data_IF_849684123416
#
_entry.id   IF_849684123416
#
_cell.length_a   1.000
_cell.length_b   1.000
_cell.length_c   1.000
_cell.angle_alpha   90.00
_cell.angle_beta   90.00
_cell.angle_gamma   90.00
#
_symmetry.space_group_name_H-M   'P 1'
#
loop_
_entity.id
_entity.type
_entity.pdbx_description
1 polymer ?
#
# COMPACT_ATOMS: atom_id res chain seq x y z
N UNK A 1 -8.95 24.66 -13.36
CA UNK A 1 -10.24 24.19 -12.44
C UNK A 1 -10.40 23.14 -11.21
N UNK A 2 -10.74 24.27 -10.30
CA UNK A 2 -10.74 24.07 -8.98
C UNK A 2 -12.13 22.69 -8.76
N UNK A 3 -11.47 21.90 -7.94
CA UNK A 3 -12.68 21.03 -7.36
C UNK A 3 -12.80 21.31 -5.80
N UNK A 4 -13.42 21.61 -5.14
CA UNK A 4 -13.62 22.52 -3.71
C UNK A 4 -14.26 21.10 -2.99
N UNK A 5 -13.51 20.58 -1.42
CA UNK A 5 -13.66 19.97 -0.51
C UNK A 5 -14.02 18.37 -0.73
N UNK A 6 -12.87 17.65 -1.23
CA UNK A 6 -12.91 15.99 -1.17
C UNK A 6 -11.89 15.77 0.02
N UNK A 7 -12.25 14.73 0.52
CA UNK A 7 -11.38 14.08 1.41
C UNK A 7 -10.17 12.93 0.74
N UNK A 8 -9.78 13.43 -0.55
CA UNK A 8 -9.38 12.64 -1.42
C UNK A 8 -7.97 11.82 -0.61
N UNK A 9 -7.86 10.79 -0.51
CA UNK A 9 -6.63 10.28 -0.22
C UNK A 9 -5.80 9.36 -1.24
N UNK A 10 -4.77 9.41 -1.72
CA UNK A 10 -3.84 8.76 -2.48
C UNK A 10 -3.64 8.14 -2.00
N UNK A 11 -3.80 6.59 -1.92
CA UNK A 11 -2.93 5.48 -1.10
C UNK A 11 -1.83 4.34 -2.34
N UNK A 12 -0.72 4.98 -2.46
CA UNK A 12 0.58 4.07 -3.17
C UNK A 12 0.81 3.14 -2.18
N UNK A 13 0.65 1.69 -2.71
CA UNK A 13 1.20 0.40 -2.16
C UNK A 13 2.02 -0.44 -2.86
N UNK A 14 3.08 -1.75 -2.49
CA UNK A 14 3.79 -2.20 -3.08
C UNK A 14 4.10 -3.32 -2.21
N UNK A 15 4.12 -4.79 -3.08
CA UNK A 15 4.72 -5.82 -2.41
C UNK A 15 5.82 -6.10 -3.02
N UNK A 16 6.53 -6.93 -2.19
CA UNK A 16 8.38 -7.32 -2.07
C UNK A 16 8.15 -9.35 -2.20
N UNK A 17 9.37 -9.36 -2.59
CA UNK A 17 9.70 -10.70 -2.16
C UNK A 17 11.16 -11.18 -2.62
N UNK A 18 11.45 -12.22 -2.62
CA UNK A 18 12.76 -12.72 -2.24
C UNK A 18 13.16 -13.50 -3.36
N UNK A 19 12.35 -13.89 -4.38
CA UNK A 19 11.84 -14.84 -5.01
C UNK A 19 10.33 -15.47 -4.94
N UNK A 20 9.64 -16.42 -5.82
CA UNK A 20 8.60 -17.11 -6.27
C UNK A 20 8.19 -18.22 -5.81
N UNK A 21 8.22 -19.31 -4.69
CA UNK A 21 8.04 -18.40 -3.42
C UNK A 21 8.96 -18.22 -2.62
N UNK A 22 8.95 -16.62 -1.83
CA UNK A 22 9.94 -16.56 -1.26
C UNK A 22 9.77 -16.15 0.25
N UNK A 23 10.29 -15.39 1.00
CA UNK A 23 9.90 -14.51 2.03
C UNK A 23 9.32 -12.81 1.42
N UNK A 24 8.37 -12.63 1.50
CA UNK A 24 7.53 -11.66 1.26
C UNK A 24 6.92 -10.45 2.29
N UNK A 25 6.94 -9.61 1.64
CA UNK A 25 6.39 -8.19 2.75
C UNK A 25 5.33 -7.26 1.59
N UNK A 26 4.70 -6.73 2.67
CA UNK A 26 4.03 -5.59 1.63
C UNK A 26 4.11 -4.20 2.55
N UNK A 27 4.06 -3.13 1.98
CA UNK A 27 4.43 -1.50 2.22
C UNK A 27 3.07 -0.68 1.63
N UNK A 28 2.73 0.26 2.10
CA UNK A 28 2.21 1.35 1.16
C UNK A 28 2.10 2.69 1.71
N UNK A 29 1.88 3.44 1.71
CA UNK A 29 2.10 5.06 1.53
C UNK A 29 0.66 5.89 1.59
N UNK A 30 -0.06 6.39 2.11
CA UNK A 30 -1.19 7.07 2.08
C UNK A 30 -0.61 8.76 2.05
N UNK A 31 -1.60 9.63 1.14
CA UNK A 31 -1.17 10.90 0.68
C UNK A 31 -2.59 11.45 0.78
N UNK A 32 -2.21 13.07 1.20
CA UNK A 32 -3.47 13.33 0.66
C UNK A 32 -3.87 14.29 -0.73
N UNK A 33 -4.84 14.57 -0.83
CA UNK A 33 -4.97 15.29 -2.40
C UNK A 33 -3.72 16.61 -2.93
N UNK A 34 -2.71 17.12 -2.06
CA UNK A 34 -1.71 17.92 -2.13
C UNK A 34 -0.55 17.06 -2.09
N UNK A 35 -0.83 15.48 -2.14
CA UNK A 35 0.53 14.78 -2.56
C UNK A 35 1.66 14.81 -1.33
N UNK A 36 1.01 15.52 -0.33
CA UNK A 36 1.73 15.44 1.30
C UNK A 36 1.60 13.93 1.75
N UNK A 37 2.57 13.45 2.48
CA UNK A 37 3.11 12.43 3.28
C UNK A 37 1.67 12.81 4.67
N UNK A 38 1.03 11.62 4.96
CA UNK A 38 0.02 11.41 5.92
C UNK A 38 0.19 10.47 6.52
N UNK A 39 0.43 9.03 6.22
CA UNK A 39 0.74 8.13 7.10
C UNK A 39 1.66 6.71 6.22
N UNK A 40 2.27 5.79 6.50
CA UNK A 40 2.86 4.59 5.90
C UNK A 40 2.88 3.89 6.95
N UNK A 41 2.26 2.32 5.98
CA UNK A 41 2.24 0.90 6.55
C UNK A 41 2.99 -0.22 5.95
N UNK A 42 3.71 -1.43 7.08
CA UNK A 42 4.22 -2.25 6.36
C UNK A 42 4.07 -3.59 7.28
N UNK A 43 4.07 -4.36 6.33
CA UNK A 43 3.96 -5.81 7.34
C UNK A 43 4.85 -6.93 6.76
N UNK A 44 4.88 -8.17 7.47
CA UNK A 44 5.63 -9.17 6.60
C UNK A 44 4.53 -10.60 6.50
N UNK A 45 4.58 -10.98 5.56
CA UNK A 45 3.71 -12.10 5.06
C UNK A 45 4.43 -13.56 5.31
N UNK A 46 5.37 -13.48 5.47
CA UNK A 46 6.22 -15.26 5.59
C UNK A 46 7.08 -15.25 4.01
N UNK A 47 6.86 -16.57 3.96
CA UNK A 47 7.00 -17.34 3.04
C UNK A 47 5.84 -17.26 1.78
N UNK A 48 5.66 -16.60 1.09
CA UNK A 48 4.52 -16.73 0.09
C UNK A 48 5.02 -16.21 -1.31
N UNK A 49 3.87 -16.00 -2.28
CA UNK A 49 4.28 -15.17 -3.86
C UNK A 49 4.12 -13.82 -3.66
N UNK A 50 4.93 -13.04 -4.73
CA UNK A 50 4.69 -12.18 -5.12
C UNK A 50 3.38 -11.44 -5.37
N UNK A 51 2.29 -12.24 -6.13
CA UNK A 51 1.22 -11.67 -6.49
C UNK A 51 0.33 -11.41 -4.89
N UNK A 52 0.77 -12.71 -3.89
CA UNK A 52 0.07 -12.58 -2.88
C UNK A 52 0.45 -11.26 -1.86
N UNK A 53 1.71 -10.73 -1.83
CA UNK A 53 2.55 -9.69 -1.15
C UNK A 53 1.61 -8.40 -1.90
N UNK A 54 1.15 -8.34 -3.76
CA UNK A 54 0.85 -7.02 -4.15
C UNK A 54 -0.89 -6.80 -3.37
N UNK A 55 -1.52 -8.06 -3.65
CA UNK A 55 -2.66 -7.52 -3.08
C UNK A 55 -2.97 -7.50 -1.71
N UNK A 56 -1.61 -8.16 -0.85
CA UNK A 56 -2.24 -7.83 0.74
C UNK A 56 -1.72 -6.35 1.06
N UNK A 57 -0.76 -5.45 -0.13
CA UNK A 57 -0.30 -4.22 0.25
C UNK A 57 -2.13 -3.76 0.05
N UNK A 58 -2.83 -4.32 -1.15
CA UNK A 58 -4.01 -2.99 -1.60
C UNK A 58 -4.65 -3.06 -0.43
N UNK A 59 -5.38 -4.38 0.04
CA UNK A 59 -6.56 -5.04 1.14
C UNK A 59 -5.83 -4.18 2.36
N UNK A 60 -4.47 -4.25 2.83
CA UNK A 60 -4.47 -3.36 3.99
C UNK A 60 -4.44 -2.08 4.22
N UNK A 61 -4.00 -1.73 2.82
CA UNK A 61 -4.17 -0.19 2.22
C UNK A 61 -5.53 0.79 2.06
N UNK A 62 -6.35 -0.68 1.61
CA UNK A 62 -7.60 0.15 1.68
C UNK A 62 -8.67 -0.05 3.01
N UNK A 63 -7.93 -0.91 4.13
CA UNK A 63 -8.28 -0.84 6.02
C UNK A 63 -7.87 0.54 6.34
N UNK A 64 -7.02 1.29 5.96
CA UNK A 64 -6.36 2.08 6.42
C UNK A 64 -6.88 3.41 5.34
N UNK A 65 -7.45 3.48 4.77
CA UNK A 65 -8.03 4.68 4.08
C UNK A 65 -9.57 5.24 4.24
#
# INVERSE_FOLDING_TARGET
>A
MECSWGYWMILNVDGSSIGNPSISCFRGLIRNADGAWVHGFFGNLGVTNILRAELMAIYKGLLYI
#
